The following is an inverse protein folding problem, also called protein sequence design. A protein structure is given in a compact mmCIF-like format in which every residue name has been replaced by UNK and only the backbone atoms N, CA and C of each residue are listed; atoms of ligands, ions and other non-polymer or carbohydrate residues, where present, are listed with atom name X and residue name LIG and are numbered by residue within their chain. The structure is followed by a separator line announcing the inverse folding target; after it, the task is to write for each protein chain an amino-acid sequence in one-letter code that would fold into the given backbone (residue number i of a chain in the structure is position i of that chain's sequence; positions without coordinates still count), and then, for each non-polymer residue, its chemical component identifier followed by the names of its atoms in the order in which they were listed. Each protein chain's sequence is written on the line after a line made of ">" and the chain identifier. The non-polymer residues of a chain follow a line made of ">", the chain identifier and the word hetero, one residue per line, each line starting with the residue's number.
data_IF_085805670372
#
_entry.id   IF_085805670372
#
_cell.length_a   1.000
_cell.length_b   1.000
_cell.length_c   1.000
_cell.angle_alpha   90.00
_cell.angle_beta   90.00
_cell.angle_gamma   90.00
#
_symmetry.space_group_name_H-M   'P 1'
#
loop_
_entity.id
_entity.type
_entity.pdbx_description
1 polymer ?
#
# COMPACT_ATOMS: atom_id res chain seq x y z
N UNK A 1 -0.89 -11.22 -6.52
CA UNK A 1 -0.72 -11.78 -5.95
C UNK A 1 0.41 -11.32 -4.63
N UNK A 2 0.51 -10.65 -3.55
CA UNK A 2 1.99 -10.35 -2.95
C UNK A 2 2.09 -11.52 -1.61
N UNK A 3 0.96 -11.61 -0.99
CA UNK A 3 1.44 -12.58 0.05
C UNK A 3 0.05 -13.71 0.17
N UNK A 4 -0.07 -14.80 0.94
CA UNK A 4 -1.23 -15.19 1.35
C UNK A 4 -2.46 -14.78 1.20
N UNK A 5 -2.47 -13.44 2.20
CA UNK A 5 -3.73 -13.07 1.93
C UNK A 5 -3.55 -11.33 1.46
N UNK A 6 -2.57 -11.09 0.50
CA UNK A 6 -2.61 -9.77 0.06
C UNK A 6 -2.69 -9.70 -1.37
N UNK A 7 -3.66 -9.20 -1.75
CA UNK A 7 -3.16 -8.97 -3.53
C UNK A 7 -3.37 -7.11 -3.30
N UNK A 8 -2.70 -6.99 -4.79
CA UNK A 8 -2.39 -5.53 -5.06
C UNK A 8 -2.86 -5.48 -6.32
N UNK A 9 -4.36 -4.09 -6.24
CA UNK A 9 -4.75 -3.81 -7.55
C UNK A 9 -3.95 -2.64 -7.90
N UNK A 10 -3.96 -2.19 -9.35
CA UNK A 10 -3.43 -1.30 -10.07
C UNK A 10 -5.15 -0.47 -10.65
N UNK A 11 -4.94 0.83 -10.38
CA UNK A 11 -5.68 1.54 -11.48
C UNK A 11 -5.80 2.70 -12.20
N UNK A 12 -6.12 2.66 -13.18
CA UNK A 12 -5.98 3.97 -14.05
C UNK A 12 -7.09 4.84 -14.57
N UNK A 13 -7.17 6.17 -14.32
CA UNK A 13 -8.10 6.59 -15.14
C UNK A 13 -9.46 5.93 -16.11
N UNK A 14 -10.06 6.45 -16.51
CA UNK A 14 -11.26 5.72 -17.28
C UNK A 14 -11.18 6.32 -18.24
N UNK A 15 -11.00 7.68 -18.52
CA UNK A 15 -10.69 8.54 -19.69
C UNK A 15 -9.59 8.63 -20.33
N UNK A 16 -8.61 7.93 -19.35
CA UNK A 16 -7.14 7.80 -20.04
C UNK A 16 -6.08 9.65 -19.60
N UNK A 17 -7.27 10.20 -19.02
CA UNK A 17 -6.16 11.11 -17.67
C UNK A 17 -5.15 10.77 -16.91
N UNK A 18 -4.53 11.85 -16.95
CA UNK A 18 -3.33 11.74 -15.98
C UNK A 18 -3.35 10.80 -14.79
N UNK A 19 -2.83 10.24 -14.18
CA UNK A 19 -3.08 9.79 -12.51
C UNK A 19 -2.58 10.70 -11.30
N UNK A 20 -3.52 11.14 -10.48
CA UNK A 20 -3.44 12.58 -9.83
C UNK A 20 -1.92 12.53 -8.98
N UNK A 21 -1.23 13.19 -9.11
CA UNK A 21 0.23 12.90 -8.21
C UNK A 21 -0.35 13.04 -6.69
N UNK A 22 0.48 12.36 -5.35
CA UNK A 22 0.22 11.91 -4.52
C UNK A 22 1.57 12.10 -3.56
N UNK A 23 1.85 12.06 -2.25
CA UNK A 23 3.03 11.90 -1.26
C UNK A 23 3.26 10.47 -1.09
N UNK A 24 3.93 9.95 -0.56
CA UNK A 24 4.40 8.56 -0.10
C UNK A 24 3.73 8.40 1.54
N UNK A 25 3.08 7.38 1.72
CA UNK A 25 2.22 7.44 2.62
C UNK A 25 0.51 8.13 2.28
N UNK A 26 0.12 8.13 1.61
CA UNK A 26 -1.33 9.45 1.38
C UNK A 26 -2.05 7.93 0.67
N UNK A 27 -3.56 7.74 1.44
CA UNK A 27 -4.14 6.75 0.95
C UNK A 27 -5.40 7.50 0.04
N UNK A 28 -5.73 6.51 -0.55
CA UNK A 28 -7.31 6.61 -1.53
C UNK A 28 -8.51 6.49 -1.10
N UNK A 29 -9.99 6.88 -0.81
CA UNK A 29 -11.25 6.37 -0.70
C UNK A 29 -11.19 5.13 -1.94
N UNK A 30 -11.62 3.99 -1.23
CA UNK A 30 -12.08 3.14 -2.72
C UNK A 30 -13.54 2.70 -2.18
N UNK A 31 -14.31 2.85 -2.96
CA UNK A 31 -15.72 2.45 -3.32
C UNK A 31 -16.38 1.97 -3.79
N UNK A 32 -17.10 0.47 -2.92
CA UNK A 32 -17.57 -0.81 -4.14
C UNK A 32 -19.14 -0.95 -3.10
N UNK A 33 -19.46 -1.13 -4.77
CA UNK A 33 -21.27 -1.55 -4.21
C UNK A 33 -21.68 -2.90 -3.86
N UNK A 34 -22.10 -3.16 -2.32
CA UNK A 34 -22.27 -4.23 -1.89
C UNK A 34 -23.99 -4.52 -2.12
N UNK A 35 -24.35 -5.21 -2.84
CA UNK A 35 -25.77 -6.12 -3.49
C UNK A 35 -27.02 -5.96 -2.31
N UNK A 36 -25.69 -6.67 -1.17
CA UNK A 36 -26.36 -7.57 -0.22
C UNK A 36 -27.09 -6.25 0.80
N UNK A 37 -26.28 -5.15 0.91
CA UNK A 37 -26.65 -4.00 1.91
C UNK A 37 -27.70 -2.95 1.02
N UNK A 38 -27.22 -2.96 0.07
CA UNK A 38 -27.54 -1.75 -1.07
C UNK A 38 -27.72 -0.56 -1.24
N UNK A 39 -25.97 -0.67 -0.84
CA UNK A 39 -25.30 0.61 -0.41
C UNK A 39 -24.11 0.67 -1.03
N UNK A 40 -23.15 1.56 -1.28
CA UNK A 40 -22.03 1.76 -1.42
C UNK A 40 -20.96 1.61 -0.22
N UNK A 41 -19.89 1.14 -0.23
CA UNK A 41 -19.24 0.84 1.20
C UNK A 41 -17.95 1.44 0.89
N UNK A 42 -17.66 2.61 1.64
CA UNK A 42 -16.23 3.40 1.53
C UNK A 42 -14.85 2.26 2.48
N UNK A 43 -13.99 2.59 2.01
CA UNK A 43 -12.90 2.20 2.83
C UNK A 43 -11.57 2.66 2.53
N UNK A 44 -10.36 3.16 2.79
CA UNK A 44 -9.76 3.73 2.77
C UNK A 44 -8.33 2.87 2.77
N UNK A 45 -7.42 3.00 1.22
CA UNK A 45 -6.32 1.74 1.25
C UNK A 45 -5.24 2.75 1.19
N UNK A 46 -4.08 2.47 1.34
CA UNK A 46 -2.99 3.78 1.37
C UNK A 46 -2.40 3.25 0.05
N UNK A 47 -1.66 4.28 -1.08
CA UNK A 47 -0.88 3.89 -2.15
C UNK A 47 0.05 3.22 -1.92
N UNK A 48 0.48 1.36 -2.03
CA UNK A 48 1.34 1.10 -1.92
C UNK A 48 2.49 0.98 -3.11
N UNK A 49 2.63 1.91 -3.56
CA UNK A 49 3.55 1.90 -4.71
C UNK A 49 4.44 3.67 -4.57
N UNK A 50 5.51 4.20 -5.03
CA UNK A 50 5.94 5.99 -5.26
C UNK A 50 5.06 6.10 -6.80
N UNK A 51 5.20 7.47 -6.63
CA UNK A 51 4.11 8.32 -7.66
C UNK A 51 4.66 8.40 -8.44
N UNK A 52 4.34 8.20 -10.11
CA UNK A 52 5.22 8.57 -11.22
C UNK A 52 5.13 7.14 -11.93
N UNK A 53 4.49 6.13 -11.76
CA UNK A 53 4.38 4.90 -12.30
C UNK A 53 3.27 5.03 -13.80
N UNK A 54 2.41 5.66 -13.62
CA UNK A 54 1.34 6.06 -14.40
C UNK A 54 0.05 5.29 -13.84
N UNK A 55 0.16 5.04 -12.32
CA UNK A 55 -1.14 3.52 -12.20
C UNK A 55 -0.86 4.46 -10.37
N UNK A 56 -2.27 4.50 -10.29
CA UNK A 56 -2.38 4.06 -8.52
C UNK A 56 -2.69 2.36 -7.86
N UNK A 57 -1.53 2.33 -7.10
CA UNK A 57 -1.89 0.73 -6.77
C UNK A 57 -2.53 0.76 -5.28
N UNK A 58 -3.20 -0.09 -4.82
CA UNK A 58 -3.73 -0.34 -3.45
C UNK A 58 -3.12 -1.96 -3.15
N UNK A 59 -2.98 -1.92 -1.67
CA UNK A 59 -2.09 -3.64 -1.50
C UNK A 59 -3.05 -4.37 -0.37
N UNK A 60 -4.16 -4.60 -0.49
CA UNK A 60 -5.27 -4.98 0.14
C UNK A 60 -5.21 -6.77 0.75
N UNK A 61 -5.51 -6.30 2.34
CA UNK A 61 -5.25 -7.92 2.65
C UNK A 61 -6.76 -8.34 2.89
N UNK A 62 -7.00 -9.54 2.58
CA UNK A 62 -8.10 -10.01 2.45
C UNK A 62 -8.72 -9.95 4.43
N UNK A 63 -9.38 -9.78 4.71
CA UNK A 63 -10.06 -10.24 6.10
C UNK A 63 -10.71 -11.40 6.20
N UNK A 64 -10.53 -11.99 7.24
CA UNK A 64 -11.84 -13.54 7.47
C UNK A 64 -12.13 -13.09 8.72
N UNK A 65 -13.35 -13.45 8.88
CA UNK A 65 -14.14 -12.94 10.22
C UNK A 65 -13.76 -14.06 11.13
N UNK A 66 -13.63 -13.80 12.51
CA UNK A 66 -13.48 -15.03 13.37
C UNK A 66 -14.65 -15.45 13.70
N UNK A 67 -15.19 -16.18 15.02
CA UNK A 67 -15.90 -16.52 15.87
C UNK A 67 -17.25 -15.33 16.21
N UNK A 68 -18.44 -15.11 15.42
CA UNK A 68 -18.95 -14.12 15.99
C UNK A 68 -18.89 -12.69 15.10
N UNK A 69 -17.94 -12.46 14.31
CA UNK A 69 -17.83 -11.41 13.77
C UNK A 69 -17.72 -11.88 11.97
N UNK A 70 -18.21 -11.29 10.93
CA UNK A 70 -18.36 -11.29 9.18
C UNK A 70 -16.80 -11.14 9.31
N UNK A 71 -16.79 -11.78 7.73
CA UNK A 71 -15.79 -11.27 6.76
C UNK A 71 -15.69 -9.86 6.36
N UNK A 72 -14.34 -9.35 6.42
CA UNK A 72 -14.47 -8.10 5.94
C UNK A 72 -15.07 -7.74 4.34
N UNK A 73 -16.20 -6.80 4.39
CA UNK A 73 -16.82 -7.19 3.58
C UNK A 73 -16.18 -6.55 2.55
N UNK A 74 -15.40 -5.06 2.29
CA UNK A 74 -14.89 -4.59 0.89
C UNK A 74 -13.78 -5.47 0.13
N UNK A 75 -12.89 -5.81 1.17
CA UNK A 75 -11.87 -6.74 1.47
C UNK A 75 -12.36 -7.77 0.21
N UNK A 76 -13.40 -8.47 0.85
CA UNK A 76 -13.36 -9.74 0.47
C UNK A 76 -14.43 -8.96 -0.99
N UNK A 77 -15.20 -8.17 -1.28
CA UNK A 77 -15.56 -7.98 -2.44
C UNK A 77 -14.83 -7.33 -3.64
N UNK A 78 -13.41 -6.83 -3.05
CA UNK A 78 -12.30 -7.08 -3.65
C UNK A 78 -11.68 -8.40 -4.56
N UNK A 79 -11.53 -9.51 -3.52
CA UNK A 79 -10.76 -10.29 -3.95
C UNK A 79 -11.29 -10.99 -4.84
N UNK A 80 -12.42 -11.68 -4.49
CA UNK A 80 -13.64 -12.31 -4.76
C UNK A 80 -14.57 -11.68 -6.66
N UNK A 81 -14.55 -10.51 -6.47
CA UNK A 81 -15.71 -9.72 -7.14
C UNK A 81 -14.79 -8.90 -8.41
N UNK A 82 -13.72 -8.41 -7.80
CA UNK A 82 -13.64 -7.29 -8.89
C UNK A 82 -12.12 -8.29 -9.75
N UNK A 83 -12.45 -7.65 -11.16
CA UNK A 83 -11.20 -8.41 -11.96
C UNK A 83 -11.05 -7.01 -12.64
N UNK A 84 -9.96 -7.55 -13.68
CA UNK A 84 -9.23 -7.08 -14.32
C UNK A 84 -9.94 -6.21 -15.61
N UNK A 85 -10.15 -4.77 -15.90
CA UNK A 85 -11.47 -4.36 -16.31
C UNK A 85 -12.51 -3.72 -16.05
N UNK A 86 -12.87 -3.98 -14.70
CA UNK A 86 -13.40 -3.51 -14.16
C UNK A 86 -13.44 -1.98 -13.39
N UNK A 87 -14.40 -1.48 -13.47
CA UNK A 87 -14.39 -0.04 -12.87
C UNK A 87 -14.91 0.28 -11.60
N UNK A 88 -13.74 1.34 -11.02
CA UNK A 88 -13.97 1.25 -9.23
C UNK A 88 -13.84 2.56 -8.82
N UNK A 89 -14.64 3.00 -8.23
CA UNK A 89 -14.20 4.49 -7.86
C UNK A 89 -13.51 4.44 -6.62
N UNK A 90 -12.75 5.45 -7.10
CA UNK A 90 -11.44 6.21 -5.84
C UNK A 90 -11.63 7.87 -5.87
N UNK A 91 -11.47 7.65 -4.72
CA UNK A 91 -11.27 9.51 -4.29
C UNK A 91 -9.76 9.78 -4.92
N UNK A 92 -9.45 10.72 -5.13
CA UNK A 92 -8.64 11.47 -5.23
C UNK A 92 -7.52 11.38 -4.04
N UNK A 93 -6.12 11.01 -4.12
CA UNK A 93 -5.13 10.98 -2.58
C UNK A 93 -5.00 12.16 -1.78
N UNK A 94 -5.00 11.39 -0.23
CA UNK A 94 -5.38 12.02 0.53
C UNK A 94 -4.65 11.25 1.95
N UNK A 95 -4.29 12.48 2.89
CA UNK A 95 -3.85 11.79 4.01
C UNK A 95 -2.31 12.54 4.54
N UNK A 96 -2.75 12.66 6.20
CA UNK A 96 -1.46 13.75 6.28
C UNK A 96 -0.34 13.00 7.03
N UNK A 97 -0.17 11.46 6.68
CA UNK A 97 1.09 10.23 7.28
C UNK A 97 1.73 10.05 5.87
N UNK A 98 2.58 11.24 5.71
CA UNK A 98 3.33 10.99 4.40
C UNK A 98 4.64 11.59 4.93
N UNK A 99 5.64 11.45 3.37
CA UNK A 99 6.93 11.50 3.54
C UNK A 99 6.45 12.79 2.96
N UNK A 100 7.27 14.00 3.66
CA UNK A 100 6.95 15.21 3.22
C UNK A 100 8.38 15.99 2.79
N UNK A 101 9.49 15.48 3.27
CA UNK A 101 10.78 15.85 2.81
C UNK A 101 11.73 14.46 2.73
N UNK A 102 11.27 14.15 1.21
CA UNK A 102 12.52 13.04 1.14
C UNK A 102 13.97 13.53 0.96
N UNK A 103 14.59 14.90 0.75
CA UNK A 103 15.82 14.93 0.60
C UNK A 103 15.87 15.61 2.61
N UNK A 104 15.37 15.53 2.97
CA UNK A 104 16.00 15.30 4.28
C UNK A 104 17.21 14.63 4.54
N UNK A 105 17.97 15.15 5.74
CA UNK A 105 19.08 14.66 5.60
C UNK A 105 19.06 14.19 7.18
N UNK A 106 18.09 14.03 8.14
CA UNK A 106 17.93 13.19 9.02
C UNK A 106 17.25 11.60 9.30
N UNK A 107 17.86 11.03 9.94
CA UNK A 107 17.98 10.32 10.20
C UNK A 107 16.24 9.39 10.46
N UNK A 108 15.71 8.75 9.56
CA UNK A 108 14.52 8.16 9.41
C UNK A 108 13.92 6.87 9.90
N UNK A 109 13.51 6.37 10.80
CA UNK A 109 12.88 5.36 11.16
C UNK A 109 11.10 4.79 10.58
N UNK A 110 11.74 3.92 10.20
CA UNK A 110 10.10 3.04 9.52
C UNK A 110 9.77 1.83 10.14
N UNK A 111 8.65 1.91 11.01
CA UNK A 111 8.09 0.51 11.69
C UNK A 111 6.70 0.16 11.06
N UNK A 112 6.80 -0.85 11.08
CA UNK A 112 5.44 -1.34 10.22
C UNK A 112 4.87 -2.75 10.69
N UNK A 113 3.90 -2.87 11.35
CA UNK A 113 3.16 -4.49 11.12
C UNK A 113 2.05 -4.90 10.28
N UNK A 114 2.28 -6.31 9.79
CA UNK A 114 1.55 -6.94 8.85
C UNK A 114 1.22 -6.13 7.28
N UNK A 115 -0.03 -5.97 7.13
CA UNK A 115 -0.65 -4.91 5.49
C UNK A 115 -0.18 -2.90 6.30
N UNK A 116 -0.07 -2.60 7.55
CA UNK A 116 0.99 -1.45 7.77
C UNK A 116 1.91 -1.33 7.05
N UNK A 117 2.57 -2.42 6.37
CA UNK A 117 3.91 -1.34 4.98
C UNK A 117 2.68 -1.20 4.29
N UNK A 118 2.40 -0.83 3.72
CA UNK A 118 1.65 -0.27 2.58
C UNK A 118 2.32 1.49 2.52
N UNK A 119 2.27 1.80 3.67
CA UNK A 119 2.71 3.20 3.80
C UNK A 119 4.05 3.43 3.32
N UNK A 120 5.01 2.36 4.02
CA UNK A 120 6.10 2.08 3.90
C UNK A 120 6.84 1.94 2.75
N UNK A 121 6.56 1.38 2.09
CA UNK A 121 7.05 0.97 0.83
C UNK A 121 7.30 2.01 -0.17
N UNK A 122 6.10 3.01 -0.36
CA UNK A 122 6.55 4.36 -1.35
C UNK A 122 7.45 4.83 -0.96
N UNK A 123 7.33 5.20 0.70
CA UNK A 123 8.49 6.45 1.51
C UNK A 123 9.80 5.31 1.02
N UNK A 124 10.43 4.12 1.28
CA UNK A 124 11.57 3.86 0.74
C UNK A 124 11.93 3.45 -1.13
N UNK A 125 10.56 3.37 -1.64
CA UNK A 125 11.04 3.61 -2.80
C UNK A 125 11.10 4.59 -3.42
N UNK A 126 10.75 5.99 -2.76
CA UNK A 126 10.74 7.48 -3.14
C UNK A 126 12.33 7.75 -2.66
N UNK A 127 12.58 7.21 -1.21
CA UNK A 127 13.85 7.45 -0.58
C UNK A 127 15.08 7.14 -1.71
N UNK A 128 15.03 5.75 -1.98
CA UNK A 128 16.20 4.95 -2.79
C UNK A 128 16.44 5.57 -4.10
N UNK A 129 15.38 6.66 -4.73
CA UNK A 129 15.71 7.23 -5.73
C UNK A 129 16.30 8.87 -5.45
N UNK A 130 15.50 9.38 -4.72
CA UNK A 130 15.64 10.85 -4.46
C UNK A 130 17.05 11.16 -3.41
N UNK A 131 16.66 10.43 -2.56
CA UNK A 131 17.99 10.53 -1.50
C UNK A 131 18.58 9.21 -0.97
N UNK A 132 19.16 8.24 -2.23
CA UNK A 132 19.48 6.60 -1.55
C UNK A 132 20.69 7.20 -0.72
N UNK A 133 21.25 7.94 0.15
CA UNK A 133 22.22 7.79 1.11
C UNK A 133 21.25 8.35 2.21
N UNK A 134 20.21 8.99 2.45
CA UNK A 134 19.76 9.19 3.79
C UNK A 134 19.90 7.85 4.92
N UNK A 135 20.11 7.72 6.13
CA UNK A 135 20.17 6.77 6.95
C UNK A 135 18.74 6.40 7.34
N UNK A 136 18.22 5.15 7.12
CA UNK A 136 16.73 4.96 6.99
C UNK A 136 17.32 3.30 8.28
N UNK A 137 16.25 3.01 8.99
CA UNK A 137 16.09 1.69 9.60
C UNK A 137 14.49 1.46 9.47
N UNK A 138 14.00 0.27 8.82
CA UNK A 138 13.26 -0.22 8.45
C UNK A 138 12.83 -1.52 9.16
N UNK A 139 12.01 -1.28 10.36
CA UNK A 139 12.06 -2.85 11.27
C UNK A 139 10.07 -2.79 10.93
N UNK A 140 10.33 -4.24 10.27
CA UNK A 140 9.02 -4.93 10.11
C UNK A 140 8.55 -6.21 11.00
N UNK A 141 7.51 -6.51 11.34
CA UNK A 141 7.25 -7.38 12.04
C UNK A 141 5.63 -8.54 11.19
N UNK A 142 5.35 -9.40 10.80
CA UNK A 142 4.47 -10.24 10.01
C UNK A 142 4.73 -11.54 10.85
N UNK A 143 3.71 -12.30 11.11
CA UNK A 143 3.22 -13.79 11.31
C UNK A 143 4.68 -15.01 11.18
N UNK A 144 4.47 -14.91 9.60
CA UNK A 144 5.85 -15.72 8.99
C UNK A 144 6.19 -15.18 7.51
N UNK A 145 6.64 -15.47 7.31
CA UNK A 145 7.12 -15.13 5.77
C UNK A 145 6.54 -14.78 4.31
N UNK A 146 5.31 -16.43 4.67
CA UNK A 146 4.19 -16.34 4.11
C UNK A 146 3.37 -15.34 3.77
N UNK A 147 2.96 -14.28 4.81
CA UNK A 147 2.38 -13.51 5.41
C UNK A 147 3.25 -11.76 4.65
N UNK A 148 4.07 -11.69 4.28
CA UNK A 148 4.93 -10.75 4.19
C UNK A 148 4.88 -10.02 3.33
N UNK A 149 3.82 -9.13 2.56
CA UNK A 149 3.61 -8.31 1.78
C UNK A 149 4.67 -7.61 1.33
N UNK A 150 4.91 -7.36 -0.34
CA UNK A 150 4.99 -6.67 -1.10
C UNK A 150 7.30 -6.42 -0.65
N UNK A 151 7.72 -7.59 -0.49
CA UNK A 151 8.64 -7.82 0.59
C UNK A 151 9.67 -7.75 -0.81
N UNK A 152 9.82 -7.38 -2.19
CA UNK A 152 10.34 -7.47 -3.32
C UNK A 152 10.57 -6.08 -3.58
N UNK A 153 9.69 -5.20 -2.75
CA UNK A 153 9.74 -3.36 -3.01
C UNK A 153 10.96 -3.44 -2.27
N UNK A 154 10.54 -3.98 -0.68
CA UNK A 154 10.83 -3.76 0.14
C UNK A 154 12.88 -4.10 0.16
N UNK A 155 13.19 -4.87 -0.17
CA UNK A 155 14.48 -5.97 -0.53
C UNK A 155 15.22 -4.82 -2.26
N UNK A 156 14.21 -4.60 -2.91
CA UNK A 156 15.01 -3.66 -4.14
C UNK A 156 15.00 -2.11 -3.82
N UNK A 157 14.18 -2.14 -2.70
CA UNK A 157 14.61 -0.26 -2.46
C UNK A 157 15.78 -0.43 -1.03
N UNK A 158 15.82 -1.33 -0.24
CA UNK A 158 16.94 -1.59 0.54
C UNK A 158 17.96 -1.39 0.08
N UNK A 159 18.23 -2.81 -1.37
CA UNK A 159 19.64 -2.49 -1.74
C UNK A 159 20.32 -1.46 -2.54
N UNK A 160 19.39 -0.54 -2.99
CA UNK A 160 19.60 1.37 -3.67
C UNK A 160 20.05 1.93 -2.24
N UNK A 161 19.50 1.65 -1.14
CA UNK A 161 20.38 2.53 -0.05
C UNK A 161 21.46 2.02 0.97
N UNK A 162 22.95 2.33 0.47
CA UNK A 162 23.53 1.35 1.18
C UNK A 162 23.83 2.40 2.72
N UNK A 163 23.22 3.09 3.32
CA UNK A 163 23.19 3.52 4.73
C UNK A 163 21.62 2.65 5.13
N UNK A 164 20.78 1.84 4.17
CA UNK A 164 19.94 1.78 4.95
C UNK A 164 20.15 0.23 5.57
N UNK A 165 18.94 -0.13 6.56
CA UNK A 165 19.17 -0.91 6.97
C UNK A 165 17.60 -1.42 7.82
N UNK A 166 17.58 -3.15 7.35
CA UNK A 166 16.21 -3.88 7.77
C UNK A 166 15.53 -4.86 8.68
N UNK A 167 15.18 -4.52 9.74
CA UNK A 167 14.90 -5.65 10.87
C UNK A 167 13.65 -6.58 10.78
N UNK A 168 13.93 -7.58 10.42
CA UNK A 168 12.50 -8.40 10.53
C UNK A 168 12.07 -9.00 11.68
N UNK A 169 10.83 -9.30 11.99
CA UNK A 169 10.74 -10.00 13.00
C UNK A 169 9.08 -10.62 13.01
N UNK A 170 9.33 -12.29 13.18
CA UNK A 170 8.22 -13.40 12.91
C UNK A 170 8.17 -13.55 13.88
#
# INVERSE_FOLDING_TARGET
>A
QESEDVVSFYFRPTDGGPVPSYLPGQYTTVRVFSKAMQIAQPRQYTLSQAAGSGMLRISVKLVLGTQGAPDGLVSSILHNRVKVGDVVELSAPTGGFALEDAKSEHPLVLIAAGIGITPMVPMLETLAVENPLRKVHFLYTTQNLAHYPLKKEVDAAIKGMPNAAKGIFL
#
